data_IF_195784309607
#
_entry.id   IF_195784309607
#
_cell.length_a   1.000
_cell.length_b   1.000
_cell.length_c   1.000
_cell.angle_alpha   90.00
_cell.angle_beta   90.00
_cell.angle_gamma   90.00
#
_symmetry.space_group_name_H-M   'P 1'
#
loop_
_entity.id
_entity.type
_entity.pdbx_description
1 polymer ?
#
# COMPACT_ATOMS: atom_id res chain seq x y z
N UNK A 1 8.61 16.68 11.44
CA UNK A 1 7.72 16.26 9.82
C UNK A 1 7.87 15.42 9.93
N UNK A 2 6.12 14.69 10.07
CA UNK A 2 5.83 12.99 9.34
C UNK A 2 5.60 13.57 7.83
N UNK A 3 6.83 12.98 6.77
CA UNK A 3 6.56 12.76 5.09
C UNK A 3 6.19 11.30 5.65
N UNK A 4 4.82 11.19 4.53
CA UNK A 4 3.96 10.48 4.10
C UNK A 4 4.11 10.09 3.18
N UNK A 5 5.12 8.80 2.43
CA UNK A 5 5.37 8.29 1.27
C UNK A 5 4.78 6.84 1.22
N UNK A 6 3.54 7.40 0.78
CA UNK A 6 2.61 5.82 0.22
C UNK A 6 2.72 5.84 -1.72
N UNK A 7 2.85 4.39 -1.90
CA UNK A 7 2.95 4.48 -3.18
C UNK A 7 2.59 2.97 -4.10
N UNK A 8 1.64 2.98 -4.48
CA UNK A 8 1.14 1.95 -5.63
C UNK A 8 1.59 2.23 -7.10
N UNK A 9 2.37 2.02 -7.65
CA UNK A 9 2.84 2.62 -9.26
C UNK A 9 4.26 1.13 -9.35
N UNK A 10 3.52 0.53 -10.70
CA UNK A 10 5.06 -0.59 -10.75
C UNK A 10 6.05 -0.18 -11.28
N UNK A 11 7.22 -1.08 -11.07
CA UNK A 11 8.54 -1.37 -11.39
C UNK A 11 9.15 -0.28 -11.40
N UNK A 12 8.82 1.29 -12.52
CA UNK A 12 9.84 2.30 -12.42
C UNK A 12 9.12 3.72 -11.66
N UNK A 13 8.50 3.90 -10.58
CA UNK A 13 8.28 4.80 -10.28
C UNK A 13 8.97 4.80 -8.76
N UNK A 14 8.74 3.34 -8.23
CA UNK A 14 9.22 2.57 -6.84
C UNK A 14 10.93 3.07 -6.72
N UNK A 15 11.53 3.14 -7.77
CA UNK A 15 13.08 3.19 -7.97
C UNK A 15 13.51 5.08 -7.59
N UNK A 16 12.69 5.15 -8.87
CA UNK A 16 13.03 6.60 -8.89
C UNK A 16 12.27 7.61 -7.53
N UNK A 17 11.61 7.32 -6.67
CA UNK A 17 11.57 7.92 -5.38
C UNK A 17 12.52 7.66 -4.16
N UNK A 18 13.41 6.50 -4.29
CA UNK A 18 13.72 5.79 -3.47
C UNK A 18 15.57 6.50 -3.50
N UNK A 19 15.89 7.25 -4.51
CA UNK A 19 17.01 7.45 -5.00
C UNK A 19 17.65 8.54 -4.28
N UNK A 20 18.71 8.88 -3.54
CA UNK A 20 19.22 9.28 -2.65
C UNK A 20 19.04 10.72 -3.02
N UNK A 21 19.50 10.83 -4.42
CA UNK A 21 19.32 12.53 -4.84
C UNK A 21 18.12 13.10 -4.69
N UNK A 22 16.72 12.26 -4.47
CA UNK A 22 15.48 13.24 -4.49
C UNK A 22 15.49 13.49 -2.91
N UNK A 23 16.06 12.76 -1.80
CA UNK A 23 15.83 12.57 -0.39
C UNK A 23 15.89 14.56 0.05
N UNK A 24 17.12 15.17 -0.52
CA UNK A 24 17.01 16.16 -0.15
C UNK A 24 16.00 17.15 -0.36
N UNK A 25 15.50 17.00 -1.82
CA UNK A 25 14.59 18.16 -2.07
C UNK A 25 13.20 17.66 -1.21
N UNK A 26 12.85 17.04 -0.56
CA UNK A 26 11.44 16.73 0.01
C UNK A 26 12.21 17.07 1.43
N UNK A 27 12.97 17.46 1.70
CA UNK A 27 13.49 18.01 3.22
C UNK A 27 13.58 16.84 4.12
N UNK A 28 13.93 15.83 3.83
CA UNK A 28 14.01 14.30 4.33
C UNK A 28 14.92 14.52 5.16
N UNK A 29 15.40 14.39 6.60
CA UNK A 29 16.54 14.37 7.67
C UNK A 29 16.69 12.99 8.20
N UNK A 30 17.50 13.05 9.06
CA UNK A 30 17.59 11.69 9.92
C UNK A 30 16.69 11.29 10.79
N UNK A 31 15.82 12.49 11.56
CA UNK A 31 15.15 12.06 12.12
C UNK A 31 13.71 12.42 11.34
N UNK A 32 13.76 11.60 10.43
CA UNK A 32 12.25 11.90 9.91
C UNK A 32 11.62 10.74 9.77
N UNK A 33 10.74 10.55 10.55
CA UNK A 33 10.12 9.14 10.27
C UNK A 33 9.21 8.52 8.84
N UNK A 34 9.36 7.38 8.09
CA UNK A 34 8.94 7.17 7.11
C UNK A 34 7.83 6.03 7.06
N UNK A 35 6.56 6.23 7.07
CA UNK A 35 5.35 5.17 6.99
C UNK A 35 5.30 5.07 5.62
N UNK A 36 5.38 3.25 5.12
CA UNK A 36 4.98 3.00 3.87
C UNK A 36 3.95 1.83 4.06
N UNK A 37 3.43 1.99 2.76
CA UNK A 37 2.02 1.12 3.21
C UNK A 37 2.19 0.55 1.09
N UNK A 38 1.99 -0.64 1.69
CA UNK A 38 1.44 -1.67 0.08
C UNK A 38 1.06 -3.30 0.08
N UNK A 39 1.07 -3.61 -0.81
CA UNK A 39 0.43 -5.37 -1.06
C UNK A 39 1.42 -6.20 -0.02
N UNK A 40 2.34 -6.12 0.19
CA UNK A 40 2.95 -6.82 1.23
C UNK A 40 3.99 -7.85 0.12
N UNK A 41 4.49 -7.27 -0.96
CA UNK A 41 5.28 -7.64 -2.02
C UNK A 41 6.93 -8.03 -1.27
N UNK A 42 7.30 -9.01 -1.19
CA UNK A 42 8.18 -9.07 -0.30
C UNK A 42 9.48 -8.07 -0.87
N UNK A 43 9.68 -8.23 -2.18
CA UNK A 43 10.50 -7.61 -2.78
C UNK A 43 10.85 -5.63 -2.44
N UNK A 44 9.21 -5.21 -2.35
CA UNK A 44 8.99 -3.77 -1.68
C UNK A 44 9.25 -3.65 -0.52
N UNK A 45 8.86 -4.57 0.81
CA UNK A 45 9.67 -4.67 1.67
C UNK A 45 11.24 -4.41 1.71
N UNK A 46 11.99 -5.17 1.10
CA UNK A 46 13.53 -5.03 0.80
C UNK A 46 14.14 -4.20 0.73
N UNK A 47 13.03 -3.59 -0.46
CA UNK A 47 13.93 -2.08 -1.07
C UNK A 47 13.36 -0.55 -0.25
N UNK A 48 12.49 -1.16 0.69
CA UNK A 48 12.36 -0.05 1.48
C UNK A 48 13.41 -0.46 2.82
N UNK A 49 13.87 -1.81 3.30
CA UNK A 49 14.96 -1.81 4.00
C UNK A 49 15.90 -1.81 3.61
N UNK A 50 16.48 -2.24 2.80
CA UNK A 50 17.99 -1.58 1.82
C UNK A 50 18.06 0.36 2.06
N UNK A 51 16.93 1.03 1.28
CA UNK A 51 17.07 2.21 1.37
C UNK A 51 17.14 3.01 2.20
N UNK A 52 15.79 2.81 3.13
CA UNK A 52 15.28 3.34 4.06
C UNK A 52 15.46 3.26 5.34
N UNK A 53 16.11 1.93 6.01
CA UNK A 53 16.29 1.37 6.92
C UNK A 53 15.97 1.65 8.34
N UNK A 54 16.40 1.98 9.82
CA UNK A 54 15.31 1.96 10.32
C UNK A 54 14.23 3.30 11.10
N UNK A 55 14.52 4.35 9.72
CA UNK A 55 13.24 5.46 9.95
C UNK A 55 12.34 5.17 8.75
N UNK A 56 12.39 3.89 8.05
CA UNK A 56 10.97 3.17 7.98
C UNK A 56 10.24 2.32 8.32
N UNK A 57 9.10 2.64 8.38
CA UNK A 57 8.22 1.18 8.70
C UNK A 57 7.21 0.84 7.95
N UNK A 58 7.17 -0.42 7.36
CA UNK A 58 6.35 -1.15 6.39
C UNK A 58 4.83 -1.62 6.92
N UNK A 59 4.24 -1.32 6.21
CA UNK A 59 2.40 -1.89 6.67
C UNK A 59 2.43 -2.12 5.54
N UNK A 60 1.35 -3.45 6.01
CA UNK A 60 0.51 -4.22 4.62
C UNK A 60 -0.75 -3.12 4.70
N UNK A 61 -1.26 -3.33 3.00
CA UNK A 61 -2.15 -2.40 2.86
C UNK A 61 -3.43 -3.06 3.53
N UNK A 62 -4.09 -2.67 4.42
CA UNK A 62 -5.48 -3.60 5.33
C UNK A 62 -6.53 -4.02 3.90
N UNK A 63 -6.64 -2.90 3.12
CA UNK A 63 -7.45 -3.39 1.88
C UNK A 63 -7.04 -5.13 1.53
N UNK A 64 -5.70 -4.88 0.82
CA UNK A 64 -5.18 -6.27 0.80
C UNK A 64 -5.03 -7.30 1.27
N UNK A 65 -5.12 -7.07 2.77
CA UNK A 65 -5.39 -8.11 3.66
C UNK A 65 -6.82 -8.77 4.03
N UNK A 66 -7.76 -7.68 3.81
CA UNK A 66 -9.32 -8.13 3.54
C UNK A 66 -9.31 -8.60 2.26
N UNK A 67 -8.66 -8.60 1.48
CA UNK A 67 -8.86 -9.87 0.12
C UNK A 67 -9.20 -11.00 0.50
N UNK A 68 -7.40 -11.35 1.59
CA UNK A 68 -7.29 -12.98 1.84
C UNK A 68 -8.31 -13.45 2.90
N UNK A 69 -8.85 -12.42 3.96
CA UNK A 69 -10.08 -13.03 5.19
C UNK A 69 -10.97 -12.79 3.84
N UNK A 70 -11.35 -11.98 2.70
CA UNK A 70 -12.66 -12.56 2.18
C UNK A 70 -12.59 -13.90 1.60
N UNK A 71 -11.37 -13.90 0.86
CA UNK A 71 -11.24 -15.66 0.38
C UNK A 71 -11.27 -16.87 1.34
N UNK A 72 -11.09 -16.56 2.90
CA UNK A 72 -11.03 -17.35 3.70
C UNK A 72 -12.98 -17.52 4.47
N UNK A 73 -13.37 -16.14 4.34
CA UNK A 73 -14.36 -16.21 4.98
C UNK A 73 -16.01 -17.50 4.71
N UNK A 74 -15.59 -17.75 3.05
CA UNK A 74 -16.84 -18.95 2.88
C UNK A 74 -16.53 -19.94 3.59
N UNK A 75 -15.30 -20.68 4.20
CA UNK A 75 -14.73 -21.85 4.72
C UNK A 75 -14.94 -21.55 6.73
N UNK A 76 -14.75 -20.35 7.11
CA UNK A 76 -14.78 -19.94 8.36
C UNK A 76 -15.94 -19.49 8.82
N UNK A 77 -16.57 -18.87 8.54
CA UNK A 77 -17.92 -18.38 8.59
C UNK A 77 -19.29 -18.84 7.74
N UNK A 78 -19.24 -20.02 7.54
CA UNK A 78 -20.26 -20.44 6.38
C UNK A 78 -21.66 -20.04 6.33
N UNK A 79 -21.70 -20.08 5.17
CA UNK A 79 -23.35 -19.38 4.10
C UNK A 79 -23.41 -18.22 4.72
N UNK A 80 -24.18 -17.65 5.60
CA UNK A 80 -24.64 -16.53 5.46
C UNK A 80 -23.72 -15.93 6.79
N UNK A 81 -23.19 -15.96 7.84
CA UNK A 81 -22.10 -15.59 8.89
C UNK A 81 -21.01 -14.90 8.00
N UNK A 82 -20.92 -15.41 6.42
CA UNK A 82 -19.40 -14.85 6.40
C UNK A 82 -19.33 -13.20 6.35
N UNK A 83 -19.66 -12.25 6.26
CA UNK A 83 -19.75 -11.09 6.23
C UNK A 83 -19.93 -10.82 7.62
N UNK A 84 -20.42 -11.44 8.77
CA UNK A 84 -20.41 -10.44 9.98
C UNK A 84 -18.56 -11.38 10.49
N UNK A 85 -18.07 -12.49 10.30
CA UNK A 85 -16.91 -13.35 10.47
C UNK A 85 -15.82 -12.27 10.16
N UNK A 86 -15.94 -11.96 8.48
CA UNK A 86 -14.75 -10.72 8.00
C UNK A 86 -14.75 -9.66 8.33
N UNK A 87 -16.48 -8.98 8.98
CA UNK A 87 -16.17 -8.03 9.73
C UNK A 87 -15.73 -7.48 11.27
N UNK A 88 -15.68 -8.73 11.91
CA UNK A 88 -15.14 -9.35 13.08
C UNK A 88 -13.64 -9.59 12.95
N UNK A 89 -13.10 -9.80 11.81
CA UNK A 89 -11.60 -10.22 11.76
C UNK A 89 -10.99 -8.75 11.28
N UNK A 90 -11.51 -8.11 10.76
CA UNK A 90 -11.46 -6.72 9.96
C UNK A 90 -11.72 -5.57 11.09
N UNK A 91 -11.71 -5.83 12.39
CA UNK A 91 -11.96 -4.94 13.51
C UNK A 91 -11.10 -5.67 14.37
N UNK A 92 -11.09 -6.64 14.67
CA UNK A 92 -9.29 -7.68 15.53
C UNK A 92 -7.93 -7.04 14.76
N UNK A 93 -7.68 -7.04 13.79
CA UNK A 93 -6.66 -6.54 12.93
C UNK A 93 -6.90 -4.83 13.08
N UNK A 94 -7.85 -4.69 13.50
CA UNK A 94 -7.51 -2.99 13.36
C UNK A 94 -7.34 -2.42 15.55
N UNK A 95 -7.59 -3.09 16.15
CA UNK A 95 -7.74 -3.52 17.68
C UNK A 95 -6.14 -4.16 18.07
N UNK A 96 -5.82 -4.69 16.80
CA UNK A 96 -4.43 -5.13 17.44
C UNK A 96 -4.78 -6.39 18.35
N UNK A 97 -5.60 -7.18 17.95
CA UNK A 97 -6.16 -8.71 18.12
C UNK A 97 -5.34 -9.38 17.40
N UNK A 98 -4.60 -9.83 16.64
CA UNK A 98 -3.97 -10.18 15.91
C UNK A 98 -3.69 -12.24 15.92
N UNK A 99 -3.41 -11.99 17.27
CA UNK A 99 -3.75 -13.87 17.47
C UNK A 99 -4.69 -14.27 17.81
N UNK A 100 -6.01 -13.73 18.12
CA UNK A 100 -7.20 -13.09 17.73
C UNK A 100 -7.96 -14.30 16.86
N UNK A 101 -7.42 -13.95 15.57
CA UNK A 101 -7.28 -13.67 14.53
C UNK A 101 -6.55 -14.85 13.81
N UNK A 102 -5.38 -14.85 13.73
CA UNK A 102 -5.19 -16.34 13.85
C UNK A 102 -6.10 -17.44 14.55
N UNK A 103 -6.32 -17.83 15.79
CA UNK A 103 -6.97 -18.59 16.49
C UNK A 103 -8.62 -18.78 15.28
N UNK A 104 -9.33 -17.87 14.70
CA UNK A 104 -10.21 -18.03 13.91
C UNK A 104 -10.01 -18.87 12.91
N UNK A 105 -8.89 -18.60 12.30
CA UNK A 105 -8.12 -19.29 10.97
C UNK A 105 -7.58 -20.32 11.67
N UNK A 106 -7.18 -20.94 12.44
CA UNK A 106 -6.50 -21.98 12.41
C UNK A 106 -7.45 -23.78 12.87
N UNK A 107 -8.77 -22.87 13.43
CA UNK A 107 -10.34 -23.72 13.38
C UNK A 107 -10.51 -24.39 12.05
N UNK A 108 -10.33 -23.80 10.96
CA UNK A 108 -10.60 -24.10 9.53
C UNK A 108 -9.47 -24.28 8.62
N UNK A 109 -8.46 -24.62 9.23
CA UNK A 109 -7.47 -24.84 8.17
C UNK A 109 -7.84 -26.05 7.45
N UNK A 110 -7.14 -25.73 5.99
CA UNK A 110 -7.59 -27.29 4.85
C UNK A 110 -6.32 -28.04 5.40
N UNK A 111 -7.02 -29.28 5.07
CA UNK A 111 -5.72 -30.78 5.06
C UNK A 111 -4.28 -30.13 4.44
N UNK A 112 -3.21 -30.52 4.54
CA UNK A 112 -1.86 -30.39 3.70
C UNK A 112 -2.16 -30.77 2.51
N UNK A 113 -2.80 -32.38 2.17
CA UNK A 113 -2.60 -33.05 1.12
C UNK A 113 -3.76 -32.04 0.05
N UNK A 114 -4.44 -30.86 0.74
CA UNK A 114 -5.61 -30.40 -0.45
C UNK A 114 -4.59 -29.28 -1.20
N UNK A 115 -4.89 -28.41 -2.37
CA UNK A 115 -3.76 -27.90 -2.75
C UNK A 115 -3.91 -26.13 -2.72
N UNK A 116 -3.05 -25.63 -3.16
CA UNK A 116 -3.15 -23.60 -1.96
C UNK A 116 -4.17 -23.35 -3.21
N UNK A 117 -4.22 -23.38 -4.34
CA UNK A 117 -5.14 -22.59 -4.82
C UNK A 117 -6.87 -23.14 -4.34
N UNK A 118 -7.00 -24.30 -3.77
CA UNK A 118 -8.35 -24.85 -3.12
C UNK A 118 -7.87 -24.46 -1.55
N UNK A 119 -6.97 -24.08 -0.65
CA UNK A 119 -6.89 -23.61 0.62
C UNK A 119 -7.07 -22.49 1.02
N UNK A 120 -8.14 -21.90 0.82
CA UNK A 120 -7.95 -20.27 1.16
C UNK A 120 -7.65 -20.02 2.85
N UNK A 121 -8.08 -20.47 3.29
CA UNK A 121 -7.72 -20.18 4.85
C UNK A 121 -6.35 -20.48 5.24
N UNK A 122 -5.55 -21.68 4.84
CA UNK A 122 -4.41 -21.69 5.01
C UNK A 122 -3.62 -20.73 3.93
N UNK A 123 -4.00 -20.20 2.63
CA UNK A 123 -3.18 -19.39 2.70
C UNK A 123 -3.10 -17.81 2.87
N UNK A 124 -4.73 -17.70 3.79
CA UNK A 124 -4.81 -16.16 4.06
C UNK A 124 -3.68 -16.70 5.59
N UNK A 125 -3.66 -17.71 6.52
CA UNK A 125 -3.19 -17.41 7.50
C UNK A 125 -1.63 -17.96 7.40
N UNK A 126 -0.90 -18.19 5.76
CA UNK A 126 0.39 -17.97 5.85
C UNK A 126 0.97 -16.60 5.54
N UNK A 127 -0.03 -15.94 4.49
CA UNK A 127 0.14 -14.29 4.26
C UNK A 127 0.09 -13.59 5.44
N UNK A 128 -0.48 -13.69 6.01
CA UNK A 128 -0.49 -13.05 8.09
C UNK A 128 0.75 -13.39 8.57
N UNK A 129 1.14 -15.13 8.47
CA UNK A 129 2.41 -15.27 9.82
C UNK A 129 3.37 -14.56 9.59
N UNK A 130 3.37 -14.97 7.76
CA UNK A 130 4.92 -14.10 7.17
C UNK A 130 4.77 -12.74 7.20
N UNK A 131 4.00 -11.98 8.22
CA UNK A 131 4.10 -10.46 7.62
C UNK A 131 3.55 -9.47 9.34
N UNK A 132 3.87 -10.46 10.39
CA UNK A 132 3.48 -10.45 11.89
C UNK A 132 3.77 -8.84 12.03
N UNK A 133 4.71 -8.88 11.96
CA UNK A 133 6.19 -7.13 12.17
C UNK A 133 5.29 -6.41 11.27
N UNK A 134 4.49 -6.27 9.88
CA UNK A 134 4.08 -5.45 8.75
C UNK A 134 2.47 -5.50 9.20
N UNK A 135 1.58 -5.96 10.01
CA UNK A 135 0.57 -5.82 10.65
C UNK A 135 -0.11 -5.11 11.79
N UNK A 136 0.06 -4.33 12.39
CA UNK A 136 0.05 -3.25 13.56
C UNK A 136 -0.51 -2.18 12.98
N UNK A 137 -1.63 -2.26 12.51
CA UNK A 137 -2.86 -1.33 12.15
C UNK A 137 -3.14 -0.60 13.73
N UNK A 138 -3.60 -1.35 14.44
CA UNK A 138 -3.60 -0.60 15.92
C UNK A 138 -2.81 0.65 16.30
N UNK A 139 -1.73 0.73 15.99
CA UNK A 139 -0.41 1.61 16.65
C UNK A 139 -0.49 2.78 14.87
N UNK A 140 -0.39 2.24 13.94
CA UNK A 140 -1.02 2.96 12.74
C UNK A 140 -1.64 4.34 12.83
N UNK A 141 -3.52 3.67 13.46
CA UNK A 141 -4.67 4.57 13.56
C UNK A 141 -4.56 5.26 14.89
N UNK A 142 -3.44 4.77 16.04
CA UNK A 142 -3.13 5.46 17.44
C UNK A 142 -2.12 6.44 16.57
N UNK A 143 -1.53 6.94 15.85
CA UNK A 143 -0.48 7.44 14.72
C UNK A 143 -1.22 8.52 13.96
N UNK A 144 -2.46 8.59 13.63
CA UNK A 144 -2.75 8.76 12.80
C UNK A 144 -2.33 8.60 11.28
N UNK A 145 -1.79 8.12 11.08
CA UNK A 145 -1.08 6.99 9.74
C UNK A 145 -2.33 6.40 8.83
N UNK A 146 -2.01 6.40 7.75
CA UNK A 146 -2.90 5.46 6.49
C UNK A 146 -2.32 4.13 6.73
N UNK A 147 -3.65 3.47 6.88
CA UNK A 147 -3.93 1.80 6.98
C UNK A 147 -3.88 1.09 5.67
N UNK A 148 -4.29 1.93 4.23
CA UNK A 148 -4.54 1.44 3.03
C UNK A 148 -4.23 2.64 1.91
N UNK A 149 -3.98 2.37 0.84
CA UNK A 149 -3.36 2.68 -0.24
C UNK A 149 -4.85 3.74 -1.19
N UNK A 150 -6.03 3.42 -0.63
CA UNK A 150 -7.11 4.02 -1.56
C UNK A 150 -7.21 5.39 -1.79
N UNK A 151 -6.60 6.23 -1.35
CA UNK A 151 -6.02 7.57 -1.00
C UNK A 151 -5.51 8.22 -2.37
N UNK A 152 -4.23 7.09 -2.37
CA UNK A 152 -3.41 6.48 -3.41
C UNK A 152 -3.94 6.53 -4.69
N UNK A 153 -4.86 5.58 -4.35
CA UNK A 153 -4.99 4.51 -6.16
C UNK A 153 -6.18 5.81 -6.52
N UNK A 154 -7.02 6.86 -5.71
CA UNK A 154 -8.16 7.53 -6.28
C UNK A 154 -7.00 8.46 -7.38
N UNK A 155 -5.84 9.13 -6.23
CA UNK A 155 -5.38 9.93 -6.69
C UNK A 155 -4.94 9.67 -8.20
N UNK A 156 -3.95 8.53 -8.38
CA UNK A 156 -3.75 7.69 -9.40
C UNK A 156 -4.86 7.86 -10.74
N UNK A 157 -5.89 7.30 -10.19
CA UNK A 157 -7.30 7.42 -11.21
C UNK A 157 -7.13 8.85 -11.40
N UNK A 158 -7.73 9.54 -10.80
CA UNK A 158 -8.15 11.21 -11.30
C UNK A 158 -6.75 11.84 -11.69
N UNK A 159 -5.64 11.98 -10.85
CA UNK A 159 -4.28 12.45 -11.38
C UNK A 159 -3.65 12.12 -13.05
N UNK A 160 -3.32 11.24 -12.64
CA UNK A 160 -2.50 10.44 -13.93
C UNK A 160 -3.41 9.69 -15.29
N UNK A 161 -4.44 8.74 -14.92
CA UNK A 161 -5.08 8.58 -15.59
C UNK A 161 -5.68 8.94 -16.22
N UNK A 162 -6.40 9.47 -16.13
CA UNK A 162 -7.46 10.49 -16.42
C UNK A 162 -6.96 11.52 -17.31
N UNK A 163 -5.16 11.70 -17.68
CA UNK A 163 -4.82 12.00 -19.06
C UNK A 163 -4.39 10.55 -19.78
N UNK A 164 -3.22 9.97 -18.77
CA UNK A 164 -2.43 9.40 -19.54
C UNK A 164 -3.09 7.94 -20.28
N UNK A 165 -4.29 7.81 -19.72
CA UNK A 165 -5.12 6.42 -19.93
C UNK A 165 -6.44 6.78 -20.61
N UNK A 166 -6.72 7.63 -21.97
CA UNK A 166 -7.97 8.07 -22.44
C UNK A 166 -7.77 6.87 -23.58
N UNK A 167 -8.90 6.81 -24.33
CA UNK A 167 -9.16 5.97 -25.61
C UNK A 167 -7.99 6.97 -26.81
N UNK A 168 -6.96 6.54 -27.46
CA UNK A 168 -6.32 6.33 -28.49
C UNK A 168 -5.30 7.23 -28.13
N UNK A 169 -4.97 7.68 -27.23
CA UNK A 169 -3.50 7.98 -26.29
C UNK A 169 -2.18 7.21 -26.66
N UNK A 170 -1.32 7.40 -27.44
CA UNK A 170 -0.41 7.32 -27.31
C UNK A 170 1.04 7.76 -26.63
N UNK A 171 1.79 7.12 -26.12
CA UNK A 171 3.08 8.39 -25.18
C UNK A 171 4.10 7.63 -25.57
N UNK A 172 5.17 7.94 -26.25
CA UNK A 172 6.70 8.01 -26.07
C UNK A 172 7.19 8.26 -25.02
N UNK A 173 7.65 7.17 -24.10
CA UNK A 173 8.01 6.89 -22.71
C UNK A 173 8.53 8.69 -21.85
N UNK A 174 9.76 9.44 -22.30
CA UNK A 174 9.57 10.41 -22.28
C UNK A 174 8.71 11.88 -22.46
N UNK A 175 7.69 11.39 -23.39
CA UNK A 175 6.67 12.71 -23.21
C UNK A 175 5.79 12.38 -22.36
N UNK A 176 5.60 11.12 -21.93
CA UNK A 176 4.76 10.28 -20.44
C UNK A 176 5.33 10.83 -19.45
N UNK A 177 6.49 10.64 -19.08
CA UNK A 177 7.19 11.18 -17.53
C UNK A 177 6.89 13.17 -17.41
N UNK A 178 6.92 13.60 -18.73
CA UNK A 178 6.69 15.09 -18.71
C UNK A 178 5.00 15.36 -18.60
N UNK A 179 4.50 14.62 -19.05
CA UNK A 179 2.58 15.02 -19.15
C UNK A 179 2.92 14.41 -17.41
N UNK A 180 3.63 13.40 -17.33
CA UNK A 180 3.30 13.16 -15.92
C UNK A 180 3.72 14.25 -14.99
N UNK A 181 4.66 15.07 -14.55
CA UNK A 181 5.16 16.36 -14.01
C UNK A 181 4.41 17.49 -14.07
N UNK A 182 3.63 17.57 -15.52
CA UNK A 182 2.77 18.55 -15.46
C UNK A 182 1.72 18.26 -14.94
N UNK A 183 0.63 17.07 -14.86
CA UNK A 183 -0.64 16.72 -14.02
C UNK A 183 -0.04 17.00 -12.80
N UNK A 184 0.86 16.79 -12.29
CA UNK A 184 1.18 16.40 -10.88
C UNK A 184 1.33 17.98 -10.44
N UNK A 185 2.23 18.88 -10.87
CA UNK A 185 2.63 19.78 -10.63
C UNK A 185 0.97 21.00 -10.70
N UNK A 186 -0.14 20.94 -11.46
CA UNK A 186 -0.88 21.73 -11.59
C UNK A 186 -1.96 20.91 -10.06
N UNK A 187 -1.95 19.47 -10.08
CA UNK A 187 -2.46 18.61 -8.77
C UNK A 187 -2.30 19.60 -6.99
N UNK A 188 -0.87 20.16 -7.17
CA UNK A 188 -0.10 20.14 -6.21
C UNK A 188 -0.30 22.23 -6.04
N UNK A 189 -1.25 22.65 -7.39
CA UNK A 189 -1.43 23.82 -7.23
C UNK A 189 -0.45 24.60 -7.90
N UNK A 190 0.70 24.33 -8.13
CA UNK A 190 1.97 25.11 -8.62
C UNK A 190 1.77 25.29 -10.09
N UNK A 191 0.77 25.06 -10.38
CA UNK A 191 1.26 25.78 -12.36
C UNK A 191 1.18 27.14 -12.29
N UNK A 192 0.75 28.46 -11.92
CA UNK A 192 1.17 29.78 -11.98
C UNK A 192 2.79 30.07 -11.49
N UNK A 193 3.33 29.05 -10.19
CA UNK A 193 4.13 29.13 -9.83
C UNK A 193 5.69 28.73 -10.64
N UNK A 194 5.04 27.42 -11.31
CA UNK A 194 5.90 26.88 -12.27
C UNK A 194 5.88 28.21 -13.95
N UNK A 195 5.07 28.39 -14.22
CA UNK A 195 5.08 29.49 -15.39
C UNK A 195 5.77 30.80 -15.21
N UNK A 196 5.76 30.93 -13.98
CA UNK A 196 6.49 32.48 -13.90
C UNK A 196 8.20 31.95 -13.41
N UNK A 197 8.15 31.20 -13.17
CA UNK A 197 10.04 30.76 -13.02
C UNK A 197 9.96 30.51 -14.45
N UNK A 198 9.86 29.94 -15.37
CA UNK A 198 9.45 29.83 -16.66
C UNK A 198 9.89 31.40 -17.64
N UNK A 199 9.10 32.13 -17.18
CA UNK A 199 9.18 33.42 -17.73
C UNK A 199 10.63 34.43 -17.72
N UNK A 200 11.17 33.88 -16.39
CA UNK A 200 12.20 34.02 -15.84
C UNK A 200 13.60 33.62 -16.63
N UNK A 201 13.44 32.62 -16.79
CA UNK A 201 14.61 31.67 -17.46
C UNK A 201 14.70 32.02 -18.88
#
# INVERSE_FOLDING_TARGET
MKLKLCHYLGYFLFIYALLPERHNKVGRNEKTKIHCVGDGAPWIANQIARYLGSQARYLVDFYHVCEYLAEAAPTCGGGEDKKEWLETQKNRLKTGLLEEVFRALDSYQEAGCIKDCDAPVRRCYRYLDNRRDQLDYAKAIADGLPIGSGEIESAHRYVIQKRLKIPGAWWKEENAADMLALRINRANHNWEHYWQSKKAA
#
